data_IF_860903651567
#
_entry.id   IF_860903651567
#
_cell.length_a   1.000
_cell.length_b   1.000
_cell.length_c   1.000
_cell.angle_alpha   90.00
_cell.angle_beta   90.00
_cell.angle_gamma   90.00
#
_symmetry.space_group_name_H-M   'P 1'
#
loop_
_entity.id
_entity.type
_entity.pdbx_description
1 polymer ?
#
# COMPACT_ATOMS: atom_id res chain seq x y z
N UNK A 1 24.74 24.39 -17.03
CA UNK A 1 24.89 24.29 -17.64
C UNK A 1 25.73 22.89 -18.68
N UNK A 2 26.69 21.86 -18.15
CA UNK A 2 26.84 21.21 -18.76
C UNK A 2 25.89 20.02 -18.78
N UNK A 3 25.24 19.66 -17.64
CA UNK A 3 24.26 18.36 -17.22
C UNK A 3 23.06 18.75 -18.44
N UNK A 4 22.45 19.67 -18.76
CA UNK A 4 21.74 20.02 -19.59
C UNK A 4 21.66 19.72 -21.13
N UNK A 5 23.09 20.23 -21.41
CA UNK A 5 23.70 19.51 -22.72
C UNK A 5 23.56 18.22 -23.04
N UNK A 6 23.94 17.35 -22.28
CA UNK A 6 23.73 15.89 -21.96
C UNK A 6 22.91 15.38 -21.26
N UNK A 7 21.40 15.80 -21.27
CA UNK A 7 19.76 15.05 -21.14
C UNK A 7 19.24 15.28 -22.46
N UNK A 8 19.22 15.58 -23.14
CA UNK A 8 18.55 15.58 -24.93
C UNK A 8 19.30 14.08 -25.41
N UNK A 9 20.52 13.66 -25.17
CA UNK A 9 20.98 12.71 -25.83
C UNK A 9 20.90 11.31 -25.16
N UNK A 10 20.65 11.34 -23.97
CA UNK A 10 19.59 10.26 -22.84
C UNK A 10 18.16 9.47 -22.93
N UNK A 11 17.90 9.05 -23.73
CA UNK A 11 16.32 8.49 -23.63
C UNK A 11 15.88 8.63 -22.23
N UNK A 12 14.91 9.69 -21.19
CA UNK A 12 14.43 9.30 -20.16
C UNK A 12 13.68 8.42 -20.21
N UNK A 13 13.49 7.36 -19.16
CA UNK A 13 12.02 6.51 -18.81
C UNK A 13 10.83 7.71 -18.58
N UNK A 14 9.54 6.97 -18.60
CA UNK A 14 8.04 7.94 -18.78
C UNK A 14 7.87 8.06 -16.88
N UNK A 15 8.59 7.29 -16.05
CA UNK A 15 8.79 7.59 -14.88
C UNK A 15 9.74 8.78 -14.59
N UNK A 16 10.82 9.02 -14.95
CA UNK A 16 12.10 10.32 -14.70
C UNK A 16 11.18 11.07 -15.46
N UNK A 17 10.66 11.33 -16.46
CA UNK A 17 10.16 12.51 -17.17
C UNK A 17 9.11 13.18 -16.06
N UNK A 18 8.39 12.32 -16.28
CA UNK A 18 6.84 12.85 -14.65
C UNK A 18 7.37 13.62 -13.52
N UNK A 19 8.70 12.65 -12.76
CA UNK A 19 9.05 12.94 -11.32
C UNK A 19 10.14 14.39 -12.18
N UNK A 20 10.57 14.58 -13.01
CA UNK A 20 11.40 15.79 -13.41
C UNK A 20 10.23 16.64 -13.66
N UNK A 21 9.43 16.71 -14.25
CA UNK A 21 8.15 17.57 -14.14
C UNK A 21 7.19 18.15 -13.08
N UNK A 22 7.30 17.14 -12.18
CA UNK A 22 6.44 16.90 -10.81
C UNK A 22 7.84 18.27 -9.59
N UNK A 23 8.89 18.14 -9.82
CA UNK A 23 9.39 19.14 -9.57
C UNK A 23 9.64 20.32 -9.63
N UNK A 24 9.94 20.04 -10.98
CA UNK A 24 9.32 21.32 -11.85
C UNK A 24 8.35 22.36 -11.57
N UNK A 25 7.01 21.61 -11.34
CA UNK A 25 5.85 22.20 -10.62
C UNK A 25 5.65 22.69 -9.36
N UNK A 26 6.26 21.76 -8.77
CA UNK A 26 6.91 22.12 -7.06
C UNK A 26 7.56 23.54 -6.73
N UNK A 27 8.87 23.74 -7.92
CA UNK A 27 9.46 24.56 -7.95
C UNK A 27 8.64 26.41 -8.21
N UNK A 28 7.62 25.47 -8.20
CA UNK A 28 6.39 26.95 -9.52
C UNK A 28 5.53 27.17 -8.02
N UNK A 29 5.63 26.36 -7.09
CA UNK A 29 4.28 26.56 -6.08
C UNK A 29 5.21 26.28 -4.58
N UNK A 30 5.10 27.21 -4.17
CA UNK A 30 5.75 27.14 -2.98
C UNK A 30 4.94 26.52 -1.88
N UNK A 31 5.49 25.56 -1.36
CA UNK A 31 5.21 24.50 -0.28
C UNK A 31 5.74 24.48 1.39
N UNK A 32 5.29 24.47 2.25
CA UNK A 32 5.53 24.30 3.78
C UNK A 32 6.73 22.78 3.93
N UNK A 33 6.13 21.87 3.18
CA UNK A 33 6.61 21.03 3.22
C UNK A 33 6.32 20.01 1.82
N UNK A 34 6.96 19.29 1.47
CA UNK A 34 6.99 18.28 0.49
C UNK A 34 6.90 16.95 0.96
N UNK A 35 5.66 16.11 0.66
CA UNK A 35 5.54 14.29 0.44
C UNK A 35 5.97 14.35 -0.30
N UNK A 36 7.15 13.17 -0.60
CA UNK A 36 7.73 12.84 -1.34
C UNK A 36 7.56 11.29 -2.13
N UNK A 37 6.54 10.55 -2.55
CA UNK A 37 6.55 9.16 -2.40
C UNK A 37 7.48 8.38 -3.21
N UNK A 38 8.10 7.13 -3.20
CA UNK A 38 9.14 6.69 -3.88
C UNK A 38 7.86 5.52 -5.15
N UNK A 39 8.79 5.81 -6.21
CA UNK A 39 8.05 4.99 -7.14
C UNK A 39 8.44 3.52 -7.33
N UNK A 40 9.76 2.92 -6.73
CA UNK A 40 9.90 2.02 -7.18
C UNK A 40 11.32 1.83 -5.93
N UNK A 41 11.59 0.97 -5.23
CA UNK A 41 12.55 0.36 -4.25
C UNK A 41 12.86 1.61 -3.50
N UNK A 42 14.13 2.34 -3.73
CA UNK A 42 14.54 3.81 -2.98
C UNK A 42 15.68 4.11 -3.89
N UNK A 43 16.70 3.34 -3.63
CA UNK A 43 18.21 3.53 -3.82
C UNK A 43 18.47 4.29 -5.39
N UNK A 44 18.04 3.47 -6.44
CA UNK A 44 17.58 4.24 -7.96
C UNK A 44 16.80 4.86 -8.83
N UNK A 45 15.52 5.08 -7.62
CA UNK A 45 14.44 5.70 -7.96
C UNK A 45 14.54 7.14 -8.70
N UNK A 46 13.80 7.67 -9.27
CA UNK A 46 14.07 9.23 -9.63
C UNK A 46 13.74 10.38 -8.56
N UNK A 47 12.86 9.95 -7.74
CA UNK A 47 12.65 10.36 -6.28
C UNK A 47 13.74 10.67 -5.32
N UNK A 48 15.20 9.51 -5.49
CA UNK A 48 16.33 9.95 -4.61
C UNK A 48 17.14 10.78 -4.76
N UNK A 49 16.89 12.30 -5.19
CA UNK A 49 17.98 13.50 -5.87
C UNK A 49 17.70 14.27 -4.28
N UNK A 50 16.81 13.89 -3.92
CA UNK A 50 17.17 14.83 -2.57
C UNK A 50 17.94 14.88 -2.18
N UNK A 51 19.25 15.52 -1.50
CA UNK A 51 19.85 15.54 -0.54
C UNK A 51 20.14 15.28 1.07
N UNK A 52 19.28 16.29 1.34
CA UNK A 52 19.05 16.54 2.64
C UNK A 52 17.66 16.79 3.14
N UNK A 53 16.58 15.63 2.48
CA UNK A 53 14.98 15.42 3.37
C UNK A 53 15.12 15.94 4.41
N UNK A 54 13.78 16.36 5.11
CA UNK A 54 13.82 16.69 6.47
C UNK A 54 14.27 15.79 7.17
N UNK A 55 13.13 14.58 6.79
CA UNK A 55 13.24 13.49 7.44
C UNK A 55 13.14 12.02 5.99
N UNK A 56 13.60 10.74 6.51
CA UNK A 56 13.17 9.58 5.64
C UNK A 56 12.22 8.76 6.20
N UNK A 57 10.78 7.95 5.61
CA UNK A 57 10.50 7.28 6.24
C UNK A 57 10.03 5.85 5.29
N UNK A 58 10.22 4.75 6.04
CA UNK A 58 10.42 3.31 5.48
C UNK A 58 9.19 2.73 6.22
N UNK A 59 8.33 2.84 5.20
CA UNK A 59 7.42 1.54 5.55
C UNK A 59 7.11 0.07 5.38
N UNK A 60 6.57 -1.23 6.05
CA UNK A 60 6.95 -2.18 6.24
C UNK A 60 7.31 -2.50 4.62
N UNK A 61 8.63 -3.51 4.84
CA UNK A 61 9.01 -3.54 3.52
C UNK A 61 8.89 -5.25 3.25
N UNK A 62 8.13 -5.59 2.32
CA UNK A 62 7.62 -7.06 1.62
C UNK A 62 8.08 -7.58 0.30
N UNK A 63 8.35 -8.43 0.10
CA UNK A 63 8.45 -9.02 -1.44
C UNK A 63 7.56 -8.18 -2.25
N UNK A 64 8.34 -7.49 -3.32
CA UNK A 64 7.30 -6.99 -4.18
C UNK A 64 8.29 -6.59 -4.90
N UNK A 65 8.02 -6.57 -6.63
CA UNK A 65 9.21 -6.43 -7.66
C UNK A 65 10.29 -6.82 -7.62
N UNK A 66 9.98 -8.25 -7.56
CA UNK A 66 11.25 -9.46 -7.60
C UNK A 66 12.40 -8.70 -8.50
N UNK A 67 11.81 -9.08 -10.10
CA UNK A 67 12.41 -8.87 -10.94
C UNK A 67 13.52 -7.78 -11.21
N UNK A 68 13.12 -6.54 -10.56
CA UNK A 68 13.96 -5.16 -10.41
C UNK A 68 14.54 -5.14 -8.71
N UNK A 69 14.16 -5.53 -7.59
CA UNK A 69 14.50 -5.44 -6.56
C UNK A 69 15.29 -6.67 -6.35
N UNK A 70 15.36 -8.03 -6.30
CA UNK A 70 16.06 -8.89 -5.71
C UNK A 70 14.85 -9.75 -5.40
N UNK A 71 14.88 -11.50 -5.43
CA UNK A 71 14.11 -12.32 -4.70
C UNK A 71 14.33 -12.69 -3.13
N UNK A 72 14.99 -11.54 -2.56
CA UNK A 72 15.04 -11.67 -1.04
C UNK A 72 14.45 -10.71 -0.25
N UNK A 73 14.29 -10.81 1.06
CA UNK A 73 13.77 -9.61 1.82
C UNK A 73 15.05 -8.44 1.96
N UNK A 74 15.63 -8.98 2.31
CA UNK A 74 17.08 -8.45 2.31
C UNK A 74 17.79 -7.59 0.72
N UNK A 75 16.99 -7.74 -0.12
CA UNK A 75 17.57 -7.09 -1.63
C UNK A 75 16.52 -6.37 -1.18
N UNK A 76 15.26 -6.48 -1.07
CA UNK A 76 14.52 -5.35 -0.95
C UNK A 76 14.77 -4.33 -0.22
N UNK A 77 15.19 -4.63 0.84
CA UNK A 77 15.14 -3.96 2.04
C UNK A 77 16.50 -3.29 2.06
N UNK A 78 17.83 -3.29 1.20
CA UNK A 78 18.62 -2.53 0.68
C UNK A 78 18.23 -1.82 -0.38
N UNK A 79 17.58 -1.61 -1.10
CA UNK A 79 17.03 -1.07 -2.38
C UNK A 79 16.04 0.12 -1.69
N UNK A 80 15.02 -0.42 -0.47
CA UNK A 80 14.43 0.95 -0.17
C UNK A 80 15.15 1.39 0.92
N UNK A 81 16.03 1.22 2.02
CA UNK A 81 17.11 1.82 2.81
C UNK A 81 18.00 2.52 1.44
N UNK A 82 18.15 2.66 0.60
CA UNK A 82 18.61 3.86 -0.11
C UNK A 82 18.30 4.96 -0.14
N UNK A 83 16.99 5.08 0.52
CA UNK A 83 16.81 6.79 0.36
C UNK A 83 17.08 7.15 1.90
N UNK A 84 17.68 6.81 2.80
CA UNK A 84 18.57 6.91 4.12
C UNK A 84 19.34 7.60 3.43
N UNK A 85 19.68 9.51 4.27
CA UNK A 85 20.93 10.28 4.23
C UNK A 85 21.43 10.48 5.27
N UNK A 86 22.95 10.45 5.01
CA UNK A 86 24.01 11.22 6.05
C UNK A 86 23.30 12.16 6.90
N UNK A 87 23.23 11.65 8.46
CA UNK A 87 23.29 12.83 9.49
C UNK A 87 21.79 13.15 9.54
N UNK A 88 20.68 12.66 8.61
CA UNK A 88 19.34 12.82 8.45
C UNK A 88 18.63 11.75 9.49
N UNK A 89 17.57 12.28 10.10
CA UNK A 89 16.70 11.04 10.60
C UNK A 89 15.46 10.17 9.64
N UNK A 90 15.44 9.20 10.14
CA UNK A 90 14.54 8.03 9.71
C UNK A 90 13.65 7.44 10.13
N UNK A 91 12.41 7.83 10.14
CA UNK A 91 11.30 6.68 10.78
C UNK A 91 11.06 5.69 9.87
N UNK A 92 10.94 4.44 10.87
CA UNK A 92 11.16 3.29 10.40
C UNK A 92 9.46 2.75 11.35
N UNK A 93 8.38 2.42 10.49
CA UNK A 93 7.50 1.43 10.47
C UNK A 93 7.41 0.00 10.88
N UNK A 94 6.27 -0.70 11.40
CA UNK A 94 7.10 -2.20 11.32
C UNK A 94 7.62 -2.88 10.77
N UNK A 95 8.43 -3.69 10.97
CA UNK A 95 9.66 -4.44 9.91
C UNK A 95 9.57 -6.01 10.49
N UNK A 96 9.68 -6.42 9.14
CA UNK A 96 10.21 -8.16 9.46
C UNK A 96 11.79 -7.64 10.35
N UNK A 97 12.30 -8.99 11.00
CA UNK A 97 13.69 -8.63 11.92
C UNK A 97 14.74 -8.57 10.74
N UNK A 98 14.66 -9.34 9.61
CA UNK A 98 15.42 -9.49 8.62
C UNK A 98 15.75 -7.92 7.29
N UNK A 99 14.21 -7.34 7.53
CA UNK A 99 14.02 -5.89 6.62
C UNK A 99 14.86 -5.25 8.10
N UNK A 100 14.51 -5.13 9.53
CA UNK A 100 15.09 -4.09 10.10
C UNK A 100 16.70 -3.99 10.02
N UNK A 101 17.36 -5.12 10.37
CA UNK A 101 18.58 -5.21 10.50
C UNK A 101 19.34 -4.22 9.21
N UNK A 102 18.60 -4.90 8.46
CA UNK A 102 19.23 -3.95 7.08
C UNK A 102 18.95 -2.44 6.81
N UNK A 103 17.83 -1.98 7.13
CA UNK A 103 17.65 -0.67 7.68
C UNK A 103 18.62 -0.28 8.58
N UNK A 104 18.74 -0.70 9.92
CA UNK A 104 19.32 -0.23 11.04
C UNK A 104 20.82 -0.27 10.65
N UNK A 105 21.40 -1.38 9.91
CA UNK A 105 22.78 -1.20 9.28
C UNK A 105 23.16 0.03 8.68
N UNK A 106 22.52 0.20 7.49
CA UNK A 106 22.58 1.31 6.22
C UNK A 106 22.08 2.61 7.07
N UNK A 107 21.58 2.83 8.51
CA UNK A 107 21.31 3.76 9.15
C UNK A 107 22.48 4.45 9.73
N UNK A 108 22.99 3.21 10.40
CA UNK A 108 23.86 3.05 10.90
C UNK A 108 25.59 3.84 10.15
N UNK A 109 25.79 2.60 9.19
CA UNK A 109 26.96 3.68 8.19
C UNK A 109 26.66 5.11 7.81
N UNK A 110 25.40 5.42 7.95
CA UNK A 110 25.18 6.41 7.45
C UNK A 110 24.82 7.87 8.30
N UNK A 111 25.36 7.32 9.59
CA UNK A 111 25.23 8.06 11.53
C UNK A 111 23.31 8.70 11.05
N UNK A 112 22.84 8.17 10.52
CA UNK A 112 21.22 8.03 10.19
C UNK A 112 20.38 7.92 11.93
N UNK A 113 20.05 9.38 12.38
CA UNK A 113 19.36 9.09 13.71
C UNK A 113 18.37 8.28 13.42
N UNK A 114 17.71 6.71 13.64
CA UNK A 114 16.45 6.30 14.01
C UNK A 114 15.17 6.46 14.72
N UNK A 115 13.93 6.50 14.40
CA UNK A 115 12.99 6.72 15.26
C UNK A 115 11.98 5.45 14.75
N UNK A 116 12.30 3.94 15.03
CA UNK A 116 11.78 2.90 14.94
C UNK A 116 10.62 2.59 15.78
N UNK A 117 9.92 1.87 15.04
CA UNK A 117 8.33 0.97 16.11
C UNK A 117 8.67 -0.15 17.03
N UNK A 118 8.77 -0.28 17.82
CA UNK A 118 8.84 -1.66 19.05
C UNK A 118 10.65 -0.82 19.87
N UNK A 119 11.04 0.58 19.44
CA UNK A 119 12.47 0.47 20.23
C UNK A 119 11.42 1.97 20.53
N UNK A 120 11.22 3.21 19.84
CA UNK A 120 11.28 4.82 19.77
C UNK A 120 9.52 4.73 19.92
N UNK A 121 8.95 4.21 19.41
CA UNK A 121 7.22 4.37 19.18
C UNK A 121 6.47 2.94 19.26
N UNK A 122 5.02 3.17 19.71
CA UNK A 122 4.35 2.12 19.25
C UNK A 122 2.58 1.84 19.10
N UNK A 123 2.15 1.40 18.63
CA UNK A 123 0.62 1.49 18.21
C UNK A 123 -0.19 0.08 18.91
N UNK A 124 -1.31 0.43 19.53
CA UNK A 124 -2.06 -0.84 19.74
C UNK A 124 -2.82 -0.34 18.90
N UNK A 125 -3.65 -1.48 18.69
CA UNK A 125 -4.87 -1.62 17.74
C UNK A 125 -6.62 -2.09 18.51
N UNK A 126 -7.52 -1.43 18.38
CA UNK A 126 -8.99 -2.22 18.92
C UNK A 126 -9.83 -1.44 17.93
N UNK A 127 -10.84 -2.60 17.76
CA UNK A 127 -11.79 -1.58 17.45
C UNK A 127 -12.14 -0.74 16.50
N UNK A 128 -11.01 -0.79 15.39
CA UNK A 128 -10.42 -0.19 14.40
C UNK A 128 -10.20 1.79 14.92
N UNK A 129 -9.41 1.58 16.37
CA UNK A 129 -8.87 2.85 16.95
C UNK A 129 -7.46 2.41 17.08
N UNK A 130 -6.50 3.51 16.88
CA UNK A 130 -5.53 3.24 17.23
C UNK A 130 -5.33 3.97 19.08
N UNK A 131 -3.79 3.26 19.32
CA UNK A 131 -3.34 4.06 20.41
C UNK A 131 -1.43 4.05 20.35
N UNK A 132 -1.48 5.26 19.37
CA UNK A 132 -0.23 5.62 20.05
C UNK A 132 0.65 5.88 20.98
N UNK A 133 2.12 5.45 21.49
CA UNK A 133 2.42 5.69 22.49
C UNK A 133 4.44 6.07 22.04
N UNK A 134 4.58 7.11 22.61
CA UNK A 134 6.36 7.44 22.28
C UNK A 134 6.61 7.61 24.09
N UNK A 135 8.12 7.80 24.13
CA UNK A 135 8.67 9.02 25.36
C UNK A 135 7.98 9.70 25.62
N UNK A 136 7.66 10.68 24.76
CA UNK A 136 6.83 11.79 25.19
C UNK A 136 5.61 12.37 24.96
N UNK A 137 4.99 11.12 24.48
CA UNK A 137 3.72 11.61 23.50
C UNK A 137 2.77 10.67 23.60
N UNK A 138 1.38 10.72 23.66
CA UNK A 138 0.24 9.15 23.97
C UNK A 138 -0.62 10.05 22.81
N UNK A 139 -1.52 9.16 21.90
CA UNK A 139 -2.38 10.08 20.89
C UNK A 139 -3.17 8.50 21.07
N UNK A 140 -4.79 8.64 21.33
CA UNK A 140 -5.82 8.54 20.79
C UNK A 140 -6.29 8.89 19.37
N UNK A 141 -6.38 7.39 18.26
CA UNK A 141 -6.87 8.11 17.08
C UNK A 141 -8.07 6.89 16.59
N UNK A 142 -8.54 7.53 15.47
CA UNK A 142 -9.08 6.26 14.23
C UNK A 142 -8.91 6.78 12.91
N UNK A 143 -8.09 6.22 12.10
CA UNK A 143 -8.04 6.38 10.96
C UNK A 143 -9.45 6.52 10.06
N UNK A 144 -9.19 6.95 9.04
CA UNK A 144 -10.77 7.26 8.00
C UNK A 144 -10.44 5.90 7.27
N UNK A 145 -9.07 4.94 6.61
CA UNK A 145 -9.08 4.21 5.83
C UNK A 145 -9.06 3.03 7.04
N UNK A 146 -9.52 1.77 6.41
CA UNK A 146 -10.41 0.87 7.53
C UNK A 146 -9.05 -0.57 7.07
N UNK A 147 -8.98 -1.16 8.31
CA UNK A 147 -8.28 -2.54 8.33
C UNK A 147 -7.39 -2.20 9.23
N UNK A 148 -6.76 -3.30 9.99
CA UNK A 148 -5.52 -2.84 10.98
C UNK A 148 -4.12 -2.31 10.38
N UNK A 149 -3.79 -2.90 8.80
CA UNK A 149 -2.68 -2.09 8.52
C UNK A 149 -2.65 -0.68 8.54
N UNK A 150 -3.99 0.17 8.41
CA UNK A 150 -4.02 1.48 8.01
C UNK A 150 -4.13 1.99 9.74
N UNK A 151 -4.03 1.39 10.74
CA UNK A 151 -3.83 1.74 12.17
C UNK A 151 -2.05 2.39 11.99
N UNK A 152 -1.48 1.15 11.73
CA UNK A 152 0.07 1.12 11.54
C UNK A 152 0.60 2.00 11.06
N UNK A 153 0.23 2.44 9.34
CA UNK A 153 0.14 3.42 8.39
C UNK A 153 0.08 5.07 9.09
N UNK A 154 -1.26 4.95 9.68
CA UNK A 154 -1.28 6.45 10.65
C UNK A 154 -0.53 6.66 11.67
N UNK A 155 -0.25 5.69 12.75
CA UNK A 155 0.79 5.88 13.77
C UNK A 155 2.34 5.96 13.13
N UNK A 156 2.55 5.46 12.18
CA UNK A 156 4.00 5.74 11.10
C UNK A 156 3.28 7.24 10.73
N UNK A 157 2.44 7.98 10.51
CA UNK A 157 2.41 9.21 10.18
C UNK A 157 3.03 9.82 11.54
N UNK A 158 1.91 9.70 12.52
CA UNK A 158 2.16 10.22 14.02
C UNK A 158 3.52 10.60 14.39
N UNK A 159 4.62 9.53 14.15
CA UNK A 159 6.31 9.01 13.93
C UNK A 159 6.72 10.25 13.55
N UNK A 160 6.32 10.39 12.40
CA UNK A 160 6.90 11.57 11.47
C UNK A 160 6.66 12.59 11.89
N UNK A 161 5.63 13.18 11.92
CA UNK A 161 5.48 14.74 12.89
C UNK A 161 6.23 14.84 14.23
N UNK A 162 6.20 13.77 15.02
CA UNK A 162 6.82 13.84 16.21
C UNK A 162 8.23 13.99 15.51
N UNK A 163 8.62 13.55 14.85
CA UNK A 163 10.23 13.45 14.35
C UNK A 163 10.41 15.30 13.00
N UNK A 164 9.71 16.42 13.35
CA UNK A 164 9.55 17.70 12.57
C UNK A 164 9.21 18.69 13.32
N UNK A 165 10.08 19.12 15.13
CA UNK A 165 9.70 19.92 15.69
C UNK A 165 9.83 21.24 15.12
N UNK A 166 10.16 21.42 14.31
CA UNK A 166 9.53 22.66 13.57
C UNK A 166 8.22 22.98 13.16
N UNK A 167 7.80 22.19 12.95
CA UNK A 167 6.00 21.90 13.19
C UNK A 167 5.25 21.68 14.30
N UNK A 168 4.60 22.80 14.53
CA UNK A 168 3.57 22.55 15.84
C UNK A 168 2.45 21.60 15.87
N UNK A 169 2.03 20.35 15.68
CA UNK A 169 0.30 20.27 15.30
C UNK A 169 -0.50 19.96 16.69
N UNK A 170 -1.30 20.24 16.99
CA UNK A 170 -2.15 20.11 17.92
C UNK A 170 -3.01 18.73 17.94
N UNK A 171 -2.89 17.94 19.13
CA UNK A 171 -3.60 16.88 18.99
C UNK A 171 -5.06 16.48 18.16
N UNK A 172 -5.13 17.86 18.04
CA UNK A 172 -6.89 18.21 17.40
C UNK A 172 -7.11 17.80 15.60
N UNK A 173 -5.53 18.55 15.35
CA UNK A 173 -5.29 18.95 14.16
C UNK A 173 -4.97 17.30 13.65
N UNK A 174 -4.32 16.53 14.31
CA UNK A 174 -3.69 15.14 14.17
C UNK A 174 -4.75 13.91 13.80
N UNK A 175 -5.91 14.14 14.88
CA UNK A 175 -6.92 13.40 14.61
C UNK A 175 -7.96 13.86 14.01
N UNK A 176 -7.77 15.11 13.20
CA UNK A 176 -8.46 15.55 11.95
C UNK A 176 -7.89 14.87 10.97
N UNK A 177 -6.93 15.59 10.33
CA UNK A 177 -5.89 14.26 9.46
C UNK A 177 -6.23 13.30 9.51
N UNK A 178 -5.67 12.30 9.99
CA UNK A 178 -6.03 11.03 10.30
C UNK A 178 -7.57 10.77 9.42
N UNK A 179 -8.52 10.97 10.46
CA UNK A 179 -10.37 11.08 10.51
C UNK A 179 -10.54 11.51 8.85
N UNK A 180 -9.74 12.19 8.13
CA UNK A 180 -10.05 13.12 6.83
C UNK A 180 -9.20 12.72 5.73
N UNK A 181 -8.48 11.63 5.82
CA UNK A 181 -7.66 11.33 5.01
C UNK A 181 -8.06 10.25 3.54
N UNK A 182 -8.42 10.73 2.57
CA UNK A 182 -8.58 9.92 1.21
C UNK A 182 -7.50 9.50 0.60
N UNK A 183 -8.16 8.01 0.82
CA UNK A 183 -6.91 7.13 -0.26
C UNK A 183 -7.89 6.05 -1.54
N UNK A 184 -8.37 6.35 -2.45
CA UNK A 184 -8.89 5.41 -3.59
C UNK A 184 -8.16 4.16 -3.81
N UNK A 185 -9.29 3.00 -3.66
CA UNK A 185 -9.26 1.43 -3.80
C UNK A 185 -8.09 1.02 -2.65
N UNK A 186 -8.13 1.70 -1.35
CA UNK A 186 -7.51 1.01 0.29
C UNK A 186 -8.72 0.80 0.74
N UNK A 187 -9.30 -0.26 0.53
CA UNK A 187 -10.58 -1.26 1.76
C UNK A 187 -11.55 0.07 1.79
N UNK A 188 -11.62 0.79 0.28
CA UNK A 188 -12.42 1.48 0.22
C UNK A 188 -14.08 1.04 0.03
N UNK A 189 -15.31 1.58 1.01
CA UNK A 189 -16.43 0.55 0.66
C UNK A 189 -16.90 1.75 -0.31
N UNK A 190 -17.88 1.07 -1.30
CA UNK A 190 -18.13 1.29 -2.41
C UNK A 190 -19.70 1.83 -2.22
N UNK A 191 -20.32 2.91 -2.92
CA UNK A 191 -21.41 3.19 -2.43
C UNK A 191 -22.69 2.00 -2.23
N UNK A 192 -23.49 2.27 -1.61
CA UNK A 192 -24.93 1.84 -1.38
C UNK A 192 -25.14 0.51 -2.78
N UNK A 193 -24.86 -0.51 -2.31
CA UNK A 193 -25.54 -1.83 -2.96
C UNK A 193 -26.29 -2.79 -2.10
N UNK A 194 -27.45 -2.35 -1.54
CA UNK A 194 -28.36 -2.46 -0.58
C UNK A 194 -28.01 -3.03 1.15
N UNK A 195 -28.23 -4.12 1.18
CA UNK A 195 -27.99 -4.57 2.65
C UNK A 195 -26.41 -5.45 2.48
N UNK A 196 -25.44 -5.66 1.11
CA UNK A 196 -24.70 -5.98 1.07
C UNK A 196 -23.54 -4.79 1.08
N UNK A 197 -22.52 -5.34 1.23
CA UNK A 197 -21.28 -4.42 1.45
C UNK A 197 -20.08 -4.91 0.34
N UNK A 198 -20.15 -3.85 -0.87
CA UNK A 198 -18.85 -4.09 -1.25
C UNK A 198 -17.66 -3.17 -0.92
N UNK A 199 -16.33 -3.61 -1.57
CA UNK A 199 -15.33 -3.23 -0.84
C UNK A 199 -14.42 -3.13 -1.83
N UNK A 200 -13.83 -2.30 -2.00
CA UNK A 200 -12.79 -1.88 -3.20
C UNK A 200 -10.78 -1.92 -2.16
N UNK A 201 -10.30 -2.55 -3.34
CA UNK A 201 -8.90 -2.59 -3.02
C UNK A 201 -7.75 -3.26 -3.87
N UNK A 202 -6.51 -2.08 -4.27
CA UNK A 202 -5.33 -2.51 -4.76
C UNK A 202 -4.39 -3.15 -4.57
N UNK A 203 -4.58 -4.18 -3.98
CA UNK A 203 -3.72 -5.05 -3.05
C UNK A 203 -3.55 -5.74 -4.57
N UNK A 204 -2.30 -6.34 -4.22
CA UNK A 204 -1.79 -7.22 -5.57
C UNK A 204 -0.80 -8.14 -5.28
N UNK A 205 -0.23 -8.13 -4.00
CA UNK A 205 1.17 -8.95 -3.85
C UNK A 205 0.69 -9.28 -2.51
N UNK A 206 1.59 -10.69 -2.31
CA UNK A 206 0.96 -11.27 -0.43
C UNK A 206 0.94 -10.56 0.60
N UNK A 207 1.58 -9.45 0.55
CA UNK A 207 1.45 -8.37 2.04
C UNK A 207 0.03 -7.69 2.19
N UNK A 208 -0.09 -7.36 0.65
CA UNK A 208 -1.23 -6.87 0.57
C UNK A 208 -2.38 -8.11 0.43
N UNK A 209 -2.35 -9.18 0.28
CA UNK A 209 -3.31 -10.18 0.33
C UNK A 209 -3.51 -10.45 2.04
N UNK A 210 -2.38 -10.32 2.86
CA UNK A 210 -2.53 -10.95 4.25
C UNK A 210 -2.89 -9.68 4.91
N UNK A 211 -3.36 -8.35 4.58
CA UNK A 211 -3.87 -7.44 5.26
C UNK A 211 -5.23 -7.56 4.74
N UNK A 212 -5.70 -7.71 3.74
CA UNK A 212 -6.97 -7.92 2.87
C UNK A 212 -7.49 -9.17 3.99
N UNK A 213 -6.95 -10.39 4.28
CA UNK A 213 -7.53 -11.32 4.69
C UNK A 213 -7.52 -11.32 6.40
N UNK A 214 -6.66 -10.65 7.09
CA UNK A 214 -6.81 -9.91 8.31
C UNK A 214 -8.24 -9.48 8.48
N UNK A 215 -8.28 -7.91 7.76
CA UNK A 215 -9.42 -7.45 7.21
C UNK A 215 -10.72 -8.02 7.63
N UNK A 216 -10.92 -9.60 6.70
CA UNK A 216 -11.91 -10.29 6.48
C UNK A 216 -11.93 -11.04 7.77
N UNK A 217 -11.17 -11.31 8.73
CA UNK A 217 -10.90 -11.96 9.72
C UNK A 217 -11.32 -11.38 11.10
N UNK A 218 -11.78 -10.44 10.71
CA UNK A 218 -12.62 -9.32 11.78
C UNK A 218 -13.73 -9.06 11.87
N UNK A 219 -14.53 -9.91 10.80
CA UNK A 219 -15.94 -10.03 10.80
C UNK A 219 -15.66 -11.52 10.30
N UNK A 220 -15.76 -12.61 11.33
CA UNK A 220 -15.74 -14.32 10.93
C UNK A 220 -17.34 -14.43 10.62
N UNK A 221 -18.18 -13.70 11.42
CA UNK A 221 -20.24 -14.04 10.85
C UNK A 221 -20.59 -13.17 9.43
N UNK A 222 -19.29 -12.57 8.78
CA UNK A 222 -19.29 -12.13 7.54
C UNK A 222 -19.28 -12.55 6.33
N UNK A 223 -19.64 -13.72 5.81
CA UNK A 223 -19.02 -14.26 4.76
C UNK A 223 -18.47 -13.24 3.52
N UNK A 224 -17.19 -13.59 2.84
CA UNK A 224 -16.65 -12.80 1.89
C UNK A 224 -16.31 -13.65 0.40
N UNK A 225 -17.17 -12.88 -0.48
CA UNK A 225 -16.72 -13.35 -1.89
C UNK A 225 -15.54 -12.46 -2.05
N UNK A 226 -15.09 -12.75 -3.17
CA UNK A 226 -14.24 -12.49 -3.98
C UNK A 226 -14.61 -12.38 -5.66
N UNK A 227 -14.07 -10.47 -6.03
CA UNK A 227 -13.92 -10.47 -7.21
C UNK A 227 -12.41 -10.10 -7.41
N UNK A 228 -11.73 -10.69 -8.27
CA UNK A 228 -10.28 -10.78 -8.46
C UNK A 228 -9.69 -11.05 -9.71
N UNK A 229 -9.02 -9.95 -10.31
CA UNK A 229 -8.04 -9.99 -11.52
C UNK A 229 -6.68 -9.83 -10.90
N UNK A 230 -5.79 -10.38 -11.20
CA UNK A 230 -4.33 -10.30 -10.99
C UNK A 230 -3.00 -10.42 -12.22
N UNK A 231 -2.07 -9.43 -12.36
CA UNK A 231 -1.11 -9.66 -13.62
C UNK A 231 -0.06 -10.89 -13.35
N UNK A 232 0.09 -11.31 -14.57
CA UNK A 232 1.03 -12.14 -14.72
C UNK A 232 2.59 -12.65 -13.92
N UNK A 233 3.00 -11.48 -13.78
CA UNK A 233 3.83 -11.20 -12.92
C UNK A 233 3.92 -11.29 -11.33
N UNK A 234 2.75 -11.39 -10.90
CA UNK A 234 2.44 -11.59 -9.74
C UNK A 234 2.52 -12.82 -9.25
N UNK A 235 2.68 -13.67 -8.09
CA UNK A 235 3.01 -14.77 -7.27
C UNK A 235 0.98 -15.32 -7.30
N UNK A 236 0.36 -15.26 -7.93
CA UNK A 236 -0.77 -15.75 -7.47
C UNK A 236 -0.89 -16.79 -6.33
N UNK A 237 -0.46 -17.61 -6.11
CA UNK A 237 -0.07 -18.96 -5.44
C UNK A 237 -0.32 -18.12 -4.01
N UNK A 238 0.76 -17.34 -4.01
CA UNK A 238 0.98 -16.58 -2.55
C UNK A 238 -0.01 -15.64 -2.26
N UNK A 239 -0.76 -15.00 -3.54
CA UNK A 239 -1.96 -13.78 -3.76
C UNK A 239 -2.88 -14.78 -2.52
N UNK A 240 -3.40 -15.89 -3.09
CA UNK A 240 -4.40 -16.51 -3.01
C UNK A 240 -4.29 -17.24 -1.38
N UNK A 241 -2.86 -17.51 -1.14
CA UNK A 241 -3.20 -18.60 0.82
C UNK A 241 -3.66 -17.70 1.25
N UNK A 242 -3.45 -16.63 1.40
CA UNK A 242 -4.08 -15.97 3.09
C UNK A 242 -5.61 -15.82 3.12
N UNK A 243 -6.33 -15.59 1.57
CA UNK A 243 -7.47 -16.53 1.34
C UNK A 243 -8.57 -16.99 1.80
N UNK A 244 -8.06 -18.26 1.85
CA UNK A 244 -8.21 -19.93 2.11
C UNK A 244 -8.82 -19.97 2.98
N UNK A 245 -9.33 -19.52 4.15
CA UNK A 245 -9.70 -19.91 5.21
C UNK A 245 -10.53 -18.73 5.31
N UNK A 246 -11.11 -17.74 4.66
CA UNK A 246 -12.11 -16.83 4.62
C UNK A 246 -12.65 -16.44 4.00
N UNK A 247 -12.70 -16.32 2.07
CA UNK A 247 -13.71 -16.48 1.16
C UNK A 247 -14.17 -17.28 0.80
N UNK A 248 -15.41 -17.34 0.64
CA UNK A 248 -16.26 -18.27 0.12
C UNK A 248 -16.62 -18.71 -1.17
N UNK A 249 -15.91 -17.71 -2.00
CA UNK A 249 -15.97 -18.24 -3.34
C UNK A 249 -15.23 -17.05 -4.15
N UNK A 250 -14.12 -16.95 -5.36
CA UNK A 250 -13.92 -16.45 -6.25
C UNK A 250 -14.25 -16.00 -7.42
N UNK A 251 -14.85 -15.05 -8.05
CA UNK A 251 -14.85 -14.72 -9.64
C UNK A 251 -13.93 -13.71 -9.94
N UNK A 252 -13.25 -14.95 -10.84
CA UNK A 252 -11.67 -14.55 -11.99
C UNK A 252 -12.05 -13.54 -13.04
N UNK A 253 -11.94 -12.57 -12.93
CA UNK A 253 -11.58 -11.83 -14.23
C UNK A 253 -10.44 -11.32 -14.64
N UNK A 254 -10.49 -11.58 -16.19
CA UNK A 254 -9.12 -10.72 -16.94
C UNK A 254 -9.77 -9.03 -16.87
N UNK A 255 -8.39 -8.49 -16.66
CA UNK A 255 -8.25 -7.12 -16.45
C UNK A 255 -8.24 -6.27 -17.63
N UNK A 256 -9.58 -5.54 -17.64
CA UNK A 256 -9.74 -4.78 -18.86
C UNK A 256 -8.92 -4.24 -19.99
N UNK A 257 -8.18 -4.07 -21.03
CA UNK A 257 -6.91 -3.49 -21.80
C UNK A 257 -5.70 -3.77 -21.09
N UNK A 258 -5.43 -4.65 -19.93
CA UNK A 258 -4.07 -5.59 -19.96
C UNK A 258 -3.92 -6.84 -20.29
N UNK A 259 -3.40 -7.12 -20.99
CA UNK A 259 -2.85 -8.36 -22.13
C UNK A 259 -2.37 -8.82 -21.45
N UNK A 260 -1.27 -8.53 -20.18
CA UNK A 260 -0.55 -9.16 -18.97
C UNK A 260 -0.97 -9.64 -17.98
N UNK A 261 -2.82 -9.40 -17.61
CA UNK A 261 -3.11 -9.87 -16.55
C UNK A 261 -3.06 -11.46 -16.95
N UNK A 262 -4.06 -12.13 -15.88
CA UNK A 262 -3.75 -14.14 -15.58
C UNK A 262 -5.73 -13.84 -16.64
N UNK A 263 -5.76 -14.71 -17.65
CA UNK A 263 -7.28 -14.84 -17.91
C UNK A 263 -7.99 -15.54 -17.08
N UNK A 264 -9.23 -14.84 -16.81
CA UNK A 264 -10.31 -15.46 -16.13
C UNK A 264 -10.21 -17.01 -15.74
N UNK A 265 -10.07 -17.62 -16.73
CA UNK A 265 -10.14 -19.35 -16.13
C UNK A 265 -8.61 -19.46 -15.42
N UNK A 266 -7.71 -19.47 -15.95
CA UNK A 266 -6.55 -19.44 -15.44
C UNK A 266 -6.69 -18.72 -13.80
N UNK A 267 -6.73 -17.81 -13.66
CA UNK A 267 -6.60 -17.01 -12.23
C UNK A 267 -7.77 -17.81 -11.19
N UNK A 268 -9.09 -18.66 -11.95
CA UNK A 268 -10.09 -19.37 -11.43
C UNK A 268 -9.15 -20.75 -10.96
N UNK A 269 -8.39 -21.37 -12.06
CA UNK A 269 -7.98 -22.21 -11.58
C UNK A 269 -6.72 -22.04 -10.46
N UNK A 270 -6.02 -21.24 -10.88
CA UNK A 270 -5.01 -21.45 -9.52
C UNK A 270 -5.82 -20.65 -8.29
N UNK A 271 -6.92 -20.20 -8.13
CA UNK A 271 -7.51 -19.59 -6.65
C UNK A 271 -8.18 -21.65 -6.17
N UNK A 272 -8.62 -21.92 -7.04
CA UNK A 272 -9.50 -23.16 -6.70
C UNK A 272 -8.44 -24.03 -6.26
N UNK A 273 -6.94 -23.94 -6.76
CA UNK A 273 -5.88 -25.15 -6.35
C UNK A 273 -5.10 -24.41 -4.62
N UNK A 274 -5.68 -22.79 -4.45
CA UNK A 274 -5.23 -22.42 -3.31
C UNK A 274 -6.30 -22.56 -1.96
N UNK A 275 -7.63 -23.62 -2.78
CA UNK A 275 -8.51 -24.56 -1.89
C UNK A 275 -9.90 -23.20 -1.74
N UNK A 276 -9.51 -22.30 -2.43
CA UNK A 276 -11.04 -21.45 -2.78
C UNK A 276 -11.75 -21.65 -3.79
N UNK A 277 -12.96 -22.20 -3.65
CA UNK A 277 -14.13 -22.14 -4.83
C UNK A 277 -13.97 -21.08 -5.59
N UNK A 278 -13.93 -21.04 -7.12
CA UNK A 278 -14.05 -20.49 -7.97
C UNK A 278 -14.68 -20.67 -9.19
N UNK A 279 -14.94 -19.39 -9.89
CA UNK A 279 -15.61 -19.35 -11.27
C UNK A 279 -14.76 -18.16 -12.10
N UNK A 280 -14.54 -18.89 -13.45
CA UNK A 280 -14.18 -17.70 -14.38
C UNK A 280 -15.25 -16.49 -15.04
N UNK A 281 -15.22 -15.26 -15.19
CA UNK A 281 -15.96 -14.58 -15.13
C UNK A 281 -15.73 -13.91 -17.00
N UNK A 282 -17.11 -13.57 -17.62
CA UNK A 282 -16.29 -12.96 -19.07
C UNK A 282 -16.18 -11.56 -19.07
N UNK A 283 -16.77 -10.76 -17.78
CA UNK A 283 -16.31 -9.51 -17.53
C UNK A 283 -16.22 -9.11 -15.68
N UNK A 284 -16.01 -7.98 -15.28
CA UNK A 284 -15.95 -7.11 -14.47
C UNK A 284 -17.70 -7.26 -14.19
N UNK A 285 -18.33 -6.87 -14.80
CA UNK A 285 -19.64 -6.80 -14.46
C UNK A 285 -20.42 -8.26 -14.14
N UNK A 286 -20.04 -9.13 -15.16
CA UNK A 286 -21.09 -10.21 -14.94
C UNK A 286 -20.01 -10.78 -13.68
N UNK A 287 -18.68 -10.73 -13.45
CA UNK A 287 -17.96 -10.83 -12.13
C UNK A 287 -19.05 -10.64 -10.91
N UNK A 288 -18.93 -8.88 -10.90
CA UNK A 288 -19.71 -8.46 -10.26
C UNK A 288 -21.33 -8.69 -9.49
N UNK A 289 -22.09 -9.04 -10.71
CA UNK A 289 -23.18 -9.27 -10.42
C UNK A 289 -23.62 -10.63 -10.14
N UNK A 290 -22.58 -11.80 -10.30
CA UNK A 290 -22.72 -13.03 -10.04
C UNK A 290 -22.32 -13.20 -8.57
N UNK A 291 -21.06 -12.44 -8.14
CA UNK A 291 -20.60 -11.86 -6.52
C UNK A 291 -22.03 -11.87 -5.99
N UNK A 292 -22.42 -10.74 -6.21
CA UNK A 292 -23.80 -10.04 -5.39
C UNK A 292 -24.96 -10.50 -5.39
N UNK A 293 -25.11 -11.87 -6.73
CA UNK A 293 -26.04 -12.71 -6.51
C UNK A 293 -25.83 -13.74 -5.54
N UNK A 294 -24.96 -14.45 -5.24
CA UNK A 294 -24.65 -15.49 -4.51
C UNK A 294 -24.23 -14.70 -3.35
N UNK A 295 -23.89 -13.55 -3.07
CA UNK A 295 -23.76 -12.75 -1.23
C UNK A 295 -24.97 -13.07 -0.78
N UNK A 296 -24.27 -13.92 0.89
CA UNK A 296 -25.73 -14.29 1.47
C UNK A 296 -26.25 -12.42 1.73
N UNK A 297 -27.27 -12.46 2.45
CA UNK A 297 -27.43 -11.07 3.11
C UNK A 297 -26.49 -10.63 4.25
N UNK A 298 -26.32 -9.34 4.42
CA UNK A 298 -24.80 -9.02 5.36
C UNK A 298 -23.72 -9.31 5.41
N UNK A 299 -23.72 -9.92 4.03
CA UNK A 299 -22.09 -11.15 2.93
C UNK A 299 -21.67 -9.78 2.63
N UNK A 300 -19.99 -9.67 2.56
CA UNK A 300 -19.22 -8.53 2.19
C UNK A 300 -18.83 -9.44 0.23
N UNK A 301 -18.22 -8.16 -0.57
CA UNK A 301 -17.83 -8.30 -1.59
C UNK A 301 -16.34 -7.53 -1.59
N UNK A 302 -15.43 -8.22 -1.81
CA UNK A 302 -14.43 -7.57 -2.27
C UNK A 302 -13.24 -7.69 -3.11
N UNK A 303 -13.49 -6.33 -4.25
CA UNK A 303 -12.92 -6.20 -5.32
C UNK A 303 -11.48 -6.36 -4.80
N UNK A 304 -10.43 -6.72 -5.48
CA UNK A 304 -8.84 -7.07 -5.27
C UNK A 304 -8.23 -7.41 -6.24
N UNK A 305 -6.66 -7.01 -6.46
CA UNK A 305 -5.83 -8.06 -7.04
C UNK A 305 -5.03 -7.02 -8.27
N UNK A 306 -5.56 -6.15 -8.52
CA UNK A 306 -4.91 -4.91 -8.92
C UNK A 306 -5.02 -3.26 -9.09
N UNK A 307 -4.40 -2.66 -8.99
CA UNK A 307 -4.17 -1.30 -9.22
C UNK A 307 -5.21 -0.83 -10.76
N UNK A 308 -4.97 -1.82 -11.80
CA UNK A 308 -5.50 -1.55 -12.99
C UNK A 308 -6.67 -1.79 -12.93
N UNK A 309 -7.17 -3.11 -12.22
CA UNK A 309 -8.57 -3.33 -12.22
C UNK A 309 -9.13 -2.52 -11.05
N UNK A 310 -8.75 -1.48 -9.82
CA UNK A 310 -9.23 -0.95 -8.89
C UNK A 310 -9.76 0.47 -9.99
N UNK A 311 -8.81 0.50 -10.58
CA UNK A 311 -8.84 2.10 -11.63
C UNK A 311 -10.07 1.54 -12.75
N UNK A 312 -10.39 0.59 -13.11
CA UNK A 312 -11.66 0.23 -14.06
C UNK A 312 -13.20 0.94 -13.01
N UNK A 313 -12.98 0.14 -11.98
CA UNK A 313 -13.84 -0.19 -11.35
C UNK A 313 -14.02 1.63 -10.51
N UNK A 314 -13.14 2.17 -10.32
CA UNK A 314 -13.75 3.95 -10.02
C UNK A 314 -14.02 4.60 -11.13
N UNK A 315 -13.33 4.20 -12.36
CA UNK A 315 -13.77 5.43 -13.49
C UNK A 315 -15.54 4.86 -14.07
N UNK A 316 -15.66 3.25 -13.95
CA UNK A 316 -17.27 2.99 -14.05
C UNK A 316 -18.02 3.80 -13.23
N UNK A 317 -17.75 4.49 -11.49
CA UNK A 317 -18.56 5.44 -11.05
C UNK A 317 -18.50 6.95 -11.00
N UNK A 318 -17.95 6.81 -11.88
CA UNK A 318 -18.19 8.43 -11.99
C UNK A 318 -18.77 8.53 -13.37
N UNK A 319 -19.31 7.72 -13.90
CA UNK A 319 -19.72 8.16 -15.33
C UNK A 319 -21.59 7.28 -15.11
#
# INVERSE_FOLDING_TARGET
EPVLALAWKVPVTFFEATTAAAFSAFAEHPADVLLLEVGMGGRLDATNVIEKPALTVITPVALDHCEYLGGTLEAVAREKAGIIKRGMKCVVGRQHPQAMEVILHTAKVLEAPVYAMHEAWQVEAQGGEGVYTSAGYRLRFRPALAGRHQIDNAATAIACLECLPQWHFTDEAVRHGLAAAEWPARLQRLADQGEKEVWLDGGHNPHGAEALAAWAAEKPDAPLLLVCGLMRRKDAKRFFAPFASHARKLFAVGIPGEEESYPAAELAALAAAAGIPSAASSSLDAALAAALREAPPKGRILICGSLYLAGKVLSSMVS
#
